data_IF_462549552490
#
_entry.id   IF_462549552490
#
_cell.length_a   1.000
_cell.length_b   1.000
_cell.length_c   1.000
_cell.angle_alpha   90.00
_cell.angle_beta   90.00
_cell.angle_gamma   90.00
#
_symmetry.space_group_name_H-M   'P 1'
#
loop_
_entity.id
_entity.type
_entity.pdbx_description
1 polymer ?
#
# COMPACT_ATOMS: atom_id res chain seq x y z
N UNK A 1 23.84 4.70 11.63
CA UNK A 1 23.76 6.26 11.94
C UNK A 1 24.58 7.17 12.59
N UNK A 2 25.64 6.47 13.37
CA UNK A 2 26.69 7.16 14.14
C UNK A 2 27.69 7.80 13.29
N UNK A 3 27.85 7.45 11.67
CA UNK A 3 28.41 6.92 10.77
C UNK A 3 28.24 8.15 9.95
N UNK A 4 26.77 8.24 9.63
CA UNK A 4 26.15 9.08 8.30
C UNK A 4 26.29 10.51 8.60
N UNK A 5 27.06 11.21 7.68
CA UNK A 5 26.93 12.15 7.42
C UNK A 5 25.36 13.29 7.45
N UNK A 6 25.08 14.30 7.72
CA UNK A 6 24.05 14.69 8.10
C UNK A 6 24.10 15.46 6.57
N UNK A 7 24.88 15.81 5.85
CA UNK A 7 24.15 16.04 4.13
C UNK A 7 23.68 15.15 3.65
N UNK A 8 24.14 13.95 4.08
CA UNK A 8 23.93 13.28 2.91
C UNK A 8 22.43 11.87 3.19
N UNK A 9 22.06 12.40 4.77
CA UNK A 9 20.56 12.38 5.41
C UNK A 9 19.62 13.41 4.60
N UNK A 10 20.10 14.69 4.57
CA UNK A 10 19.43 15.77 4.13
C UNK A 10 19.09 15.41 2.91
N UNK A 11 20.07 14.83 1.59
CA UNK A 11 19.89 14.40 0.30
C UNK A 11 18.60 13.36 -0.04
N UNK A 12 18.75 12.19 0.99
CA UNK A 12 18.30 11.62 1.10
C UNK A 12 16.46 11.50 1.46
N UNK A 13 16.19 12.87 2.35
CA UNK A 13 14.95 13.30 2.81
C UNK A 13 14.81 14.04 1.62
N UNK A 14 15.36 15.05 0.87
CA UNK A 14 14.70 15.72 -0.02
C UNK A 14 14.24 15.10 -1.06
N UNK A 15 15.07 13.85 -1.43
CA UNK A 15 14.08 12.62 -2.39
C UNK A 15 12.47 12.33 -2.08
N UNK A 16 12.92 11.97 -0.66
CA UNK A 16 11.99 11.75 -0.30
C UNK A 16 10.84 12.11 -0.46
N UNK A 17 11.30 13.51 0.51
CA UNK A 17 9.69 14.89 0.15
C UNK A 17 9.44 15.31 -1.18
N UNK A 18 9.74 14.92 -2.57
CA UNK A 18 10.20 15.49 -3.44
C UNK A 18 9.27 14.47 -4.23
N UNK A 19 9.11 13.39 -3.70
CA UNK A 19 8.21 12.03 -4.35
C UNK A 19 7.07 11.94 -3.05
N UNK A 20 6.67 12.37 -2.05
CA UNK A 20 5.64 11.92 -1.31
C UNK A 20 5.20 13.47 -0.93
N UNK A 21 5.24 14.23 -1.09
CA UNK A 21 5.37 15.81 -0.92
C UNK A 21 3.98 16.08 -0.47
N UNK A 22 2.69 15.33 -0.90
CA UNK A 22 1.42 15.69 -0.55
C UNK A 22 0.97 14.66 0.63
N UNK A 23 1.52 13.93 1.14
CA UNK A 23 1.17 12.58 2.30
C UNK A 23 2.10 13.09 3.35
N UNK A 24 2.96 14.06 3.41
CA UNK A 24 3.94 14.08 4.44
C UNK A 24 3.94 15.75 4.71
N UNK A 25 3.01 15.99 5.84
CA UNK A 25 3.02 17.21 5.84
C UNK A 25 4.81 17.82 7.05
N UNK A 26 5.59 19.02 7.12
CA UNK A 26 6.33 19.38 7.98
C UNK A 26 7.46 18.15 7.87
N UNK A 27 7.75 17.33 6.88
CA UNK A 27 8.54 15.89 7.02
C UNK A 27 10.26 16.24 7.22
N UNK A 28 10.79 17.27 6.47
CA UNK A 28 11.87 17.90 6.74
C UNK A 28 12.39 17.97 7.92
N UNK A 29 11.90 18.99 8.52
CA UNK A 29 11.82 18.96 10.32
C UNK A 29 12.04 18.56 11.05
N UNK A 30 11.05 17.42 10.74
CA UNK A 30 10.62 16.37 12.12
C UNK A 30 11.80 15.08 11.72
N UNK A 31 12.46 14.93 10.31
CA UNK A 31 13.19 13.81 10.16
C UNK A 31 14.67 14.36 10.48
N UNK A 32 14.68 15.52 10.29
CA UNK A 32 16.33 16.36 11.30
C UNK A 32 16.30 16.07 12.46
N UNK A 33 14.93 16.23 12.85
CA UNK A 33 14.91 16.44 14.92
C UNK A 33 14.80 14.70 15.12
N UNK A 34 14.17 13.76 14.10
CA UNK A 34 14.23 11.84 14.55
C UNK A 34 16.17 12.17 14.46
N UNK A 35 16.66 12.29 13.30
CA UNK A 35 18.08 12.28 12.93
C UNK A 35 18.96 12.95 14.41
N UNK A 36 18.66 13.84 14.85
CA UNK A 36 19.56 13.69 16.21
C UNK A 36 19.05 13.54 17.78
N UNK A 37 17.36 12.88 17.46
CA UNK A 37 17.15 11.73 18.63
C UNK A 37 18.49 11.06 18.32
N UNK A 38 18.39 9.94 17.35
CA UNK A 38 18.78 8.83 17.52
C UNK A 38 20.20 9.01 16.99
N UNK A 39 20.94 9.97 17.16
CA UNK A 39 22.34 10.26 17.37
C UNK A 39 23.02 10.62 19.02
N UNK A 40 21.72 10.91 19.63
CA UNK A 40 22.21 11.09 20.48
C UNK A 40 21.38 9.82 21.69
N UNK A 41 20.76 8.68 21.39
CA UNK A 41 20.27 7.55 22.08
C UNK A 41 21.81 6.66 22.15
N UNK A 42 21.80 6.39 23.47
CA UNK A 42 22.69 5.73 23.56
C UNK A 42 22.37 3.94 23.59
N UNK A 43 22.18 3.97 22.16
CA UNK A 43 21.69 2.70 21.68
C UNK A 43 22.51 1.55 21.63
N UNK A 44 22.87 0.31 22.19
CA UNK A 44 23.49 -0.08 22.27
C UNK A 44 23.70 -0.71 20.69
N UNK A 45 25.27 -0.35 19.35
CA UNK A 45 25.24 -0.79 18.16
C UNK A 45 24.45 -2.15 17.82
N UNK A 46 24.94 -3.76 18.90
CA UNK A 46 24.06 -4.79 18.77
C UNK A 46 22.60 -4.91 19.01
N UNK A 47 21.97 -3.91 19.32
CA UNK A 47 20.84 -3.64 19.54
C UNK A 47 20.00 -2.97 17.93
N UNK A 48 21.05 -2.06 17.75
CA UNK A 48 20.59 -1.90 16.32
C UNK A 48 20.30 -2.39 14.84
N UNK A 49 21.20 -3.35 15.10
CA UNK A 49 21.41 -4.94 13.69
C UNK A 49 19.90 -5.46 14.18
N UNK A 50 19.03 -5.32 15.44
CA UNK A 50 18.25 -6.46 15.47
C UNK A 50 16.82 -5.84 15.03
N UNK A 51 16.84 -4.44 15.37
CA UNK A 51 15.40 -3.34 15.57
C UNK A 51 14.76 -3.66 13.93
N UNK A 52 13.74 -3.79 14.18
CA UNK A 52 12.97 -4.18 12.81
C UNK A 52 12.09 -2.40 12.84
N UNK A 53 11.78 -2.19 11.95
CA UNK A 53 11.19 -0.68 11.53
C UNK A 53 9.43 -1.22 12.04
N UNK A 54 8.96 -2.64 12.53
CA UNK A 54 7.52 -2.09 13.65
C UNK A 54 8.01 -1.78 14.95
N UNK A 55 9.19 -2.09 15.69
CA UNK A 55 9.55 -1.55 17.17
C UNK A 55 9.89 -0.34 17.05
N UNK A 56 10.77 0.10 16.09
CA UNK A 56 10.73 1.08 15.42
C UNK A 56 9.72 2.26 15.36
N UNK A 57 8.46 1.85 15.11
CA UNK A 57 7.10 2.35 15.07
C UNK A 57 6.43 2.54 16.89
N UNK A 58 6.85 1.46 17.29
CA UNK A 58 6.22 1.52 18.31
C UNK A 58 6.94 2.03 19.57
N UNK A 59 8.02 2.73 19.15
CA UNK A 59 9.36 3.51 20.25
C UNK A 59 8.24 4.83 20.59
N UNK A 60 8.53 4.83 21.83
CA UNK A 60 8.13 6.53 22.39
C UNK A 60 8.17 7.48 21.53
N UNK A 61 8.55 7.39 20.99
CA UNK A 61 9.20 8.86 19.68
C UNK A 61 8.47 8.85 18.73
N UNK A 62 7.75 8.09 18.14
CA UNK A 62 7.02 7.81 17.09
C UNK A 62 5.42 8.71 16.98
N UNK A 63 5.30 8.23 18.05
CA UNK A 63 3.82 9.56 18.30
C UNK A 63 3.61 10.88 18.61
N UNK A 64 5.23 11.92 18.65
CA UNK A 64 5.98 12.96 18.93
C UNK A 64 6.27 13.32 17.00
N UNK A 65 6.59 12.29 16.39
CA UNK A 65 7.25 12.97 15.00
C UNK A 65 6.03 11.86 13.82
N UNK A 66 4.75 12.43 13.64
CA UNK A 66 3.57 11.65 12.75
C UNK A 66 3.63 11.47 10.68
N UNK A 67 5.00 12.39 10.80
CA UNK A 67 5.06 12.05 9.46
C UNK A 67 6.47 11.71 9.35
N UNK A 68 7.49 11.15 9.82
CA UNK A 68 8.35 10.31 10.16
C UNK A 68 7.82 8.83 10.28
N UNK A 69 6.39 8.79 11.14
CA UNK A 69 5.99 7.88 11.44
C UNK A 69 4.98 6.91 10.22
N UNK A 70 4.68 8.06 9.55
CA UNK A 70 3.63 7.47 7.90
C UNK A 70 4.81 7.36 6.94
N UNK A 71 5.69 8.02 7.04
CA UNK A 71 7.00 7.52 6.09
C UNK A 71 7.09 6.12 6.23
N UNK A 72 7.84 5.50 7.39
CA UNK A 72 7.80 4.18 7.86
C UNK A 72 6.78 3.53 7.63
N UNK A 73 5.64 3.63 7.52
CA UNK A 73 4.15 2.87 7.27
C UNK A 73 4.29 2.53 5.77
N UNK A 74 4.82 3.59 5.30
CA UNK A 74 4.69 3.94 3.70
C UNK A 74 5.89 2.74 3.48
N UNK A 75 7.29 2.64 3.76
CA UNK A 75 7.74 1.93 3.93
C UNK A 75 7.88 0.39 3.95
N UNK A 76 6.99 0.26 5.64
CA UNK A 76 6.71 -1.24 5.29
C UNK A 76 5.37 -2.03 4.21
N UNK A 77 4.96 -0.59 3.48
CA UNK A 77 3.34 -0.89 2.97
C UNK A 77 4.41 -1.34 1.38
N UNK A 78 5.76 -1.12 0.77
CA UNK A 78 6.47 -1.43 -0.26
C UNK A 78 6.57 -2.98 0.18
N UNK A 79 6.35 -3.50 -1.08
CA UNK A 79 6.73 -5.03 -1.00
C UNK A 79 8.42 -4.87 -1.09
N UNK A 80 8.94 -6.21 -0.31
CA UNK A 80 9.68 -6.17 0.06
C UNK A 80 10.48 -7.31 -1.04
N UNK A 81 9.30 -8.06 -1.35
CA UNK A 81 9.52 -9.01 -2.27
C UNK A 81 8.74 -8.88 -3.80
N UNK A 82 9.10 -9.45 -5.05
CA UNK A 82 8.14 -9.71 -5.96
C UNK A 82 6.80 -10.21 -6.09
N UNK A 83 7.00 -11.03 -4.47
CA UNK A 83 5.72 -11.97 -4.81
C UNK A 83 4.52 -11.59 -4.93
N UNK A 84 3.94 -10.04 -4.52
CA UNK A 84 2.46 -9.76 -4.94
C UNK A 84 2.41 -9.36 -6.72
N UNK A 85 3.22 -9.70 -7.28
CA UNK A 85 3.72 -9.75 -8.45
C UNK A 85 3.21 -10.75 -9.07
N UNK A 86 3.66 -12.02 -8.73
CA UNK A 86 3.71 -13.25 -8.68
C UNK A 86 2.40 -13.65 -8.54
N UNK A 87 1.33 -13.73 -7.37
CA UNK A 87 0.03 -13.39 -7.21
C UNK A 87 -0.96 -12.39 -8.28
N UNK A 88 -0.34 -11.84 -8.85
CA UNK A 88 -1.11 -11.28 -9.71
C UNK A 88 -0.96 -11.85 -11.18
N UNK A 89 0.41 -12.05 -11.32
CA UNK A 89 0.69 -12.81 -12.73
C UNK A 89 -0.40 -14.33 -12.96
N UNK A 90 0.08 -15.12 -11.45
CA UNK A 90 -1.05 -16.60 -11.30
C UNK A 90 -2.27 -16.35 -11.51
N UNK A 91 -3.19 -15.40 -11.09
CA UNK A 91 -4.43 -14.94 -10.78
C UNK A 91 -4.99 -14.63 -12.57
N UNK A 92 -3.94 -14.02 -13.29
CA UNK A 92 -3.68 -13.50 -15.13
C UNK A 92 -4.13 -15.02 -15.45
N UNK A 93 -3.05 -15.76 -15.06
CA UNK A 93 -2.73 -16.86 -16.17
C UNK A 93 -4.49 -17.26 -16.02
N UNK A 94 -4.70 -17.74 -14.64
CA UNK A 94 -6.14 -18.41 -14.73
C UNK A 94 -7.66 -18.12 -15.33
N UNK A 95 -7.18 -16.24 -15.22
CA UNK A 95 -8.32 -15.57 -15.55
C UNK A 95 -8.61 -15.65 -17.01
N UNK A 96 -7.24 -15.08 -17.80
CA UNK A 96 -6.97 -15.09 -19.68
C UNK A 96 -6.81 -16.53 -20.03
N UNK A 97 -7.21 -17.54 -20.47
CA UNK A 97 -7.38 -18.62 -21.17
C UNK A 97 -7.49 -18.32 -22.51
N UNK A 98 -6.69 -19.13 -23.38
CA UNK A 98 -6.78 -19.07 -24.84
C UNK A 98 -7.85 -19.35 -25.41
N UNK A 99 -8.99 -20.00 -24.94
CA UNK A 99 -10.53 -19.86 -25.51
C UNK A 99 -11.22 -18.66 -24.89
N UNK A 100 -10.92 -17.46 -23.73
CA UNK A 100 -11.11 -15.94 -23.41
C UNK A 100 -10.58 -15.41 -23.75
N UNK A 101 -9.66 -14.88 -25.01
CA UNK A 101 -8.70 -14.17 -25.33
C UNK A 101 -8.99 -13.09 -25.88
N UNK A 102 -10.71 -13.14 -26.24
CA UNK A 102 -11.20 -11.54 -26.86
C UNK A 102 -11.66 -10.07 -25.95
N UNK A 103 -11.69 -11.12 -24.49
CA UNK A 103 -11.86 -9.80 -24.04
C UNK A 103 -11.04 -8.51 -23.43
N UNK A 104 -12.11 -7.61 -23.27
CA UNK A 104 -11.45 -6.12 -23.13
C UNK A 104 -10.66 -6.05 -21.78
N UNK A 105 -9.33 -5.33 -21.94
CA UNK A 105 -9.02 -5.04 -20.89
C UNK A 105 -9.56 -4.63 -19.34
N UNK A 106 -10.98 -4.07 -19.67
CA UNK A 106 -11.67 -3.41 -18.29
C UNK A 106 -12.33 -4.70 -17.67
N UNK A 107 -12.83 -5.36 -18.78
CA UNK A 107 -13.12 -6.40 -17.80
C UNK A 107 -12.40 -7.75 -17.62
N UNK A 108 -11.02 -7.75 -18.17
CA UNK A 108 -10.06 -8.77 -17.76
C UNK A 108 -9.15 -7.68 -16.46
N UNK A 109 -9.26 -6.99 -16.01
CA UNK A 109 -8.94 -5.92 -15.03
C UNK A 109 -9.88 -6.18 -13.58
N UNK A 110 -11.22 -5.82 -13.90
CA UNK A 110 -12.22 -6.39 -12.95
C UNK A 110 -12.48 -7.89 -13.07
N UNK A 111 -12.10 -9.00 -13.44
CA UNK A 111 -12.34 -10.48 -13.14
C UNK A 111 -11.18 -10.61 -12.31
N UNK A 112 -9.80 -9.75 -12.69
CA UNK A 112 -8.59 -9.99 -12.14
C UNK A 112 -8.89 -9.54 -10.45
N UNK A 113 -9.11 -8.13 -10.21
CA UNK A 113 -9.28 -7.59 -9.21
C UNK A 113 -10.41 -9.03 -8.22
N UNK A 114 -11.52 -8.67 -8.62
CA UNK A 114 -12.35 -10.06 -7.63
C UNK A 114 -11.47 -11.03 -7.73
N UNK A 115 -11.09 -11.89 -8.15
CA UNK A 115 -10.29 -12.97 -8.12
C UNK A 115 -9.10 -13.18 -6.76
N UNK A 116 -8.55 -11.91 -7.23
CA UNK A 116 -7.17 -11.40 -5.99
C UNK A 116 -8.00 -11.50 -4.64
N UNK A 117 -9.23 -10.42 -4.29
CA UNK A 117 -9.80 -9.73 -3.23
C UNK A 117 -10.84 -10.92 -3.20
N UNK A 118 -11.30 -12.04 -3.02
CA UNK A 118 -12.08 -12.98 -3.65
C UNK A 118 -12.75 -13.31 -1.84
N UNK A 119 -11.62 -13.03 -1.37
CA UNK A 119 -11.66 -13.18 0.30
C UNK A 119 -12.71 -12.26 0.59
N UNK A 120 -12.56 -10.79 0.18
CA UNK A 120 -12.85 -9.54 1.08
C UNK A 120 -14.37 -9.78 0.35
N UNK A 121 -14.44 -10.22 -0.60
CA UNK A 121 -15.60 -10.35 -0.90
C UNK A 121 -16.71 -11.03 -0.40
N UNK A 122 -15.99 -12.40 -0.24
CA UNK A 122 -16.68 -13.44 0.83
C UNK A 122 -17.24 -13.38 1.99
N UNK A 123 -16.27 -12.02 2.44
CA UNK A 123 -16.64 -11.81 4.11
C UNK A 123 -18.36 -10.68 3.74
N UNK A 124 -18.17 -9.67 3.35
CA UNK A 124 -19.36 -8.94 2.41
C UNK A 124 -20.18 -9.04 1.43
N UNK A 125 -20.82 -10.69 1.15
CA UNK A 125 -20.78 -10.73 0.37
C UNK A 125 -22.41 -10.28 -0.60
N UNK A 126 -23.34 -10.42 0.72
CA UNK A 126 -24.50 -9.64 0.80
C UNK A 126 -24.68 -8.59 0.09
N UNK A 127 -23.87 -7.56 1.16
CA UNK A 127 -23.71 -6.26 0.56
C UNK A 127 -23.06 -5.69 -0.67
N UNK A 128 -21.88 -6.92 -1.56
CA UNK A 128 -21.61 -6.74 -2.50
C UNK A 128 -22.28 -6.73 -3.83
N UNK A 129 -23.47 -8.31 -3.76
CA UNK A 129 -24.40 -8.43 -4.42
C UNK A 129 -25.49 -7.37 -4.45
N UNK A 130 -26.08 -6.87 -3.11
CA UNK A 130 -27.32 -6.05 -3.47
C UNK A 130 -26.56 -4.79 -4.41
N UNK A 131 -25.26 -4.25 -4.16
CA UNK A 131 -24.84 -2.82 -5.39
C UNK A 131 -24.92 -3.50 -6.67
N UNK A 132 -23.85 -4.55 -7.01
CA UNK A 132 -24.32 -5.33 -8.02
C UNK A 132 -25.98 -5.53 -8.64
N UNK A 133 -26.71 -5.35 -8.04
CA UNK A 133 -28.38 -5.34 -8.48
C UNK A 133 -28.38 -4.24 -8.93
N UNK A 134 -28.28 -3.33 -7.76
CA UNK A 134 -28.97 -2.15 -7.96
C UNK A 134 -27.75 -1.13 -8.80
N UNK A 135 -26.70 -1.45 -9.58
CA UNK A 135 -26.24 -0.86 -10.82
C UNK A 135 -26.73 -1.68 -11.70
N UNK A 136 -26.95 -2.49 -11.73
CA UNK A 136 -27.90 -3.62 -12.78
C UNK A 136 -29.41 -3.07 -13.05
N UNK A 137 -29.91 -2.81 -12.20
CA UNK A 137 -30.85 -2.23 -12.08
C UNK A 137 -31.19 -0.51 -12.92
N UNK A 138 -29.96 -0.12 -12.43
CA UNK A 138 -29.71 1.61 -13.28
C UNK A 138 -29.77 1.35 -14.69
N UNK A 139 -28.99 0.51 -15.15
CA UNK A 139 -28.80 0.24 -16.32
C UNK A 139 -30.09 0.20 -16.88
N UNK A 140 -30.51 0.91 -18.21
CA UNK A 140 -31.77 0.79 -19.13
C UNK A 140 -31.30 -0.18 -20.38
N UNK A 141 -31.76 -1.45 -19.22
CA UNK A 141 -31.82 -3.30 -20.48
C UNK A 141 -32.34 -2.59 -21.90
N UNK A 142 -31.31 -3.07 -22.91
CA UNK A 142 -32.69 -2.84 -24.51
C UNK A 142 -33.61 -3.77 -24.00
N UNK A 143 -33.53 -4.62 -23.38
CA UNK A 143 -34.50 -5.98 -22.97
C UNK A 143 -35.64 -5.96 -22.22
N UNK A 144 -36.42 -5.32 -22.41
CA UNK A 144 -37.78 -5.29 -21.65
C UNK A 144 -38.53 -6.78 -21.20
N UNK A 145 -37.84 -7.50 -20.00
CA UNK A 145 -38.79 -8.95 -19.60
C UNK A 145 -40.46 -8.17 -19.11
N UNK A 146 -40.75 -8.50 -20.17
CA UNK A 146 -42.94 -8.53 -20.20
C UNK A 146 -42.99 -9.57 -19.45
N UNK A 147 -43.29 -9.94 -18.08
CA UNK A 147 -43.91 -11.31 -17.81
C UNK A 147 -44.95 -10.75 -17.89
N UNK A 148 -45.93 -11.48 -18.66
CA UNK A 148 -47.68 -10.92 -18.38
C UNK A 148 -48.34 -12.19 -17.61
#
# INVERSE_FOLDING_TARGET
>A
MKDLSKEDFEKSINNIDSTYCELLDNFKEQSILWFDLWKNTEIDAKALEKLNLIEVLEHEHACFLPSVAKAIQIALCLPPTTCTIERSFSTLKRVKTWIRNTMSNNRLSGLCLLSVHRRKIKENKENFMQKVIDLFAMDTRRIQLLFK
#
